data_IF_907694284209
#
_entry.id   IF_907694284209
#
_cell.length_a   1.000
_cell.length_b   1.000
_cell.length_c   1.000
_cell.angle_alpha   90.00
_cell.angle_beta   90.00
_cell.angle_gamma   90.00
#
_symmetry.space_group_name_H-M   'P 1'
#
loop_
_entity.id
_entity.type
_entity.pdbx_description
1 polymer ?
#
# COMPACT_ATOMS: atom_id res chain seq x y z
N UNK A 1 5.83 6.15 2.61
CA UNK A 1 5.61 4.34 2.19
C UNK A 1 4.49 4.76 0.99
N UNK A 2 3.44 5.32 2.37
CA UNK A 2 2.09 5.47 1.75
C UNK A 2 1.14 6.98 2.28
N UNK A 3 1.14 7.87 1.76
CA UNK A 3 0.10 8.86 2.03
C UNK A 3 -1.50 9.07 1.88
N UNK A 4 -2.14 9.92 2.28
CA UNK A 4 -3.53 9.92 2.12
C UNK A 4 -3.81 11.15 2.35
N UNK A 5 -4.30 11.74 1.41
CA UNK A 5 -5.36 13.31 1.08
C UNK A 5 -6.10 13.19 0.56
N UNK A 6 -7.09 13.73 1.47
CA UNK A 6 -8.82 14.20 0.92
C UNK A 6 -9.21 15.53 0.32
N UNK A 7 -9.48 15.88 -0.60
CA UNK A 7 -10.05 16.97 -1.55
C UNK A 7 -11.32 16.70 -1.61
N UNK A 8 -12.83 17.54 -0.74
CA UNK A 8 -13.92 17.21 -1.51
C UNK A 8 -14.33 16.15 -1.37
N UNK A 9 -14.87 15.29 -2.10
CA UNK A 9 -14.85 13.70 -2.32
C UNK A 9 -13.96 13.10 -2.82
N UNK A 10 -12.97 13.48 -3.41
CA UNK A 10 -11.68 13.07 -4.02
C UNK A 10 -10.70 12.62 -2.81
N UNK A 11 -10.65 11.12 -2.41
CA UNK A 11 -9.46 10.63 -1.79
C UNK A 11 -7.82 10.27 -2.70
N UNK A 12 -6.80 10.68 -2.32
CA UNK A 12 -5.55 10.47 -2.95
C UNK A 12 -4.98 9.77 -2.35
N UNK A 13 -4.47 8.66 -2.67
CA UNK A 13 -3.95 7.46 -2.30
C UNK A 13 -2.68 7.86 -2.32
N UNK A 14 -1.08 8.11 -2.07
CA UNK A 14 -0.01 7.95 -2.91
C UNK A 14 0.86 7.31 -2.04
N UNK A 15 1.41 6.30 -3.09
CA UNK A 15 2.42 5.45 -2.94
C UNK A 15 4.07 6.42 -2.91
N UNK A 16 5.04 6.11 -1.80
CA UNK A 16 5.85 6.78 -2.33
C UNK A 16 7.32 6.22 -1.07
N UNK A 17 7.38 4.69 -1.62
CA UNK A 17 8.24 3.85 -1.27
C UNK A 17 9.20 3.05 -2.83
N UNK A 18 9.73 4.06 -3.11
CA UNK A 18 10.79 3.93 -4.20
C UNK A 18 10.07 3.32 -5.44
N UNK A 19 10.34 1.72 -5.88
CA UNK A 19 9.28 0.20 -6.70
C UNK A 19 7.97 0.04 -5.91
N UNK A 20 7.27 0.78 -4.78
CA UNK A 20 6.27 -0.04 -3.76
C UNK A 20 6.13 -1.31 -4.33
N UNK A 21 7.10 -1.87 -3.96
CA UNK A 21 7.05 -3.86 -3.38
C UNK A 21 6.51 -4.01 -2.34
N UNK A 22 5.89 -5.10 -2.64
CA UNK A 22 4.98 -5.11 -1.24
C UNK A 22 5.18 -6.42 -0.39
N UNK A 23 5.34 -5.97 0.32
CA UNK A 23 5.69 -6.82 2.05
C UNK A 23 4.39 -6.64 2.77
N UNK A 24 4.33 -7.14 3.70
CA UNK A 24 3.52 -7.53 5.11
C UNK A 24 3.21 -5.82 5.57
N UNK A 25 4.48 -4.94 6.01
CA UNK A 25 4.23 -3.50 6.39
C UNK A 25 3.42 -2.81 5.24
N UNK A 26 3.95 -2.95 3.85
CA UNK A 26 3.10 -2.33 2.53
C UNK A 26 2.14 -2.20 3.00
N UNK A 27 1.74 -3.54 2.67
CA UNK A 27 0.14 -4.00 2.50
C UNK A 27 -0.96 -3.76 3.81
N UNK A 28 -0.39 -3.49 5.27
CA UNK A 28 -1.39 -3.19 6.07
C UNK A 28 -1.77 -2.45 5.75
N UNK A 29 0.19 -1.10 5.97
CA UNK A 29 -0.51 0.34 5.56
C UNK A 29 -1.60 0.59 4.32
N UNK A 30 -1.71 0.07 3.47
CA UNK A 30 -2.60 0.30 2.28
C UNK A 30 -4.16 -0.21 2.77
N UNK A 31 -3.94 -1.44 3.58
CA UNK A 31 -5.09 -1.73 4.33
C UNK A 31 -6.14 -1.00 5.03
N UNK A 32 -5.08 -0.62 6.22
CA UNK A 32 -5.66 0.86 6.99
C UNK A 32 -5.99 1.80 6.70
N UNK A 33 -5.78 2.17 5.39
CA UNK A 33 -6.28 3.84 4.51
C UNK A 33 -7.30 3.57 3.67
N UNK A 34 -7.22 2.17 3.08
CA UNK A 34 -8.76 1.87 2.70
C UNK A 34 -9.74 1.42 3.71
N UNK A 35 -9.75 1.17 4.63
CA UNK A 35 -10.38 0.73 6.02
C UNK A 35 -11.27 2.43 6.15
N UNK A 36 -10.13 3.25 5.97
CA UNK A 36 -10.32 5.09 6.61
C UNK A 36 -11.04 5.62 5.89
N UNK A 37 -10.82 4.98 4.12
CA UNK A 37 -11.88 5.37 3.11
C UNK A 37 -13.22 5.33 3.26
N UNK A 38 -13.47 3.44 3.63
CA UNK A 38 -14.66 2.57 3.52
C UNK A 38 -15.37 3.08 5.07
N UNK A 39 -14.88 3.63 5.84
CA UNK A 39 -15.52 4.24 6.83
C UNK A 39 -16.00 5.73 6.37
N UNK A 40 -15.93 5.96 5.38
CA UNK A 40 -16.59 7.38 5.51
C UNK A 40 -18.20 7.32 4.19
N UNK A 41 -19.24 7.94 4.90
CA UNK A 41 -20.00 7.74 4.15
C UNK A 41 -20.70 8.85 2.93
N UNK A 42 -21.19 8.38 1.87
CA UNK A 42 -21.82 8.86 0.53
C UNK A 42 -20.79 9.08 -0.39
N UNK A 43 -21.03 9.83 -1.78
CA UNK A 43 -20.46 9.83 -2.63
C UNK A 43 -18.75 9.74 -2.56
N UNK A 44 -18.06 8.84 -3.05
CA UNK A 44 -16.53 9.49 -3.12
C UNK A 44 -16.04 8.51 -4.38
N UNK A 45 -14.54 9.34 -4.90
CA UNK A 45 -13.33 8.87 -5.61
C UNK A 45 -12.10 8.29 -4.97
N UNK A 46 -11.75 7.34 -5.18
CA UNK A 46 -10.42 7.21 -5.08
C UNK A 46 -9.73 7.18 -5.80
N UNK A 47 -8.20 8.24 -5.73
CA UNK A 47 -7.52 8.12 -7.09
C UNK A 47 -6.05 7.32 -6.18
N UNK A 48 -5.53 6.19 -6.90
CA UNK A 48 -4.10 5.72 -6.69
C UNK A 48 -3.44 6.27 -7.49
N UNK A 49 -1.89 6.66 -6.60
CA UNK A 49 -0.68 7.77 -7.47
C UNK A 49 0.55 6.68 -6.53
N UNK A 50 1.26 6.67 -7.73
CA UNK A 50 2.90 7.23 -7.03
C UNK A 50 3.80 7.86 -7.65
N UNK A 51 4.80 8.16 -5.80
CA UNK A 51 5.66 9.37 -6.95
C UNK A 51 6.70 9.07 -7.68
N UNK A 52 7.17 7.87 -7.79
CA UNK A 52 7.94 7.10 -8.67
C UNK A 52 7.33 7.64 -9.88
N UNK A 53 8.28 8.27 -10.91
CA UNK A 53 8.07 8.30 -12.27
C UNK A 53 8.09 7.46 -13.18
N UNK A 54 8.58 6.11 -13.08
CA UNK A 54 8.27 5.45 -14.09
C UNK A 54 7.68 3.79 -13.28
N UNK A 55 7.95 3.98 -12.06
CA UNK A 55 6.54 2.30 -11.61
C UNK A 55 5.45 2.99 -10.59
N UNK A 56 4.53 2.72 -10.89
CA UNK A 56 3.17 2.58 -10.05
C UNK A 56 3.72 1.44 -8.87
N UNK A 57 3.43 0.12 -9.15
CA UNK A 57 4.17 -0.88 -7.87
C UNK A 57 4.94 -2.05 -8.92
N UNK A 58 6.27 -2.62 -7.93
CA UNK A 58 6.58 -3.81 -9.00
C UNK A 58 5.78 -5.07 -7.87
N UNK A 59 5.18 -5.09 -7.41
CA UNK A 59 4.34 -6.00 -6.77
C UNK A 59 5.23 -6.79 -5.66
N UNK A 60 5.33 -7.87 -5.44
CA UNK A 60 5.77 -8.87 -4.42
C UNK A 60 6.97 -8.41 -4.44
N UNK A 61 7.52 -7.96 -2.69
CA UNK A 61 9.34 -8.01 -2.48
C UNK A 61 9.83 -9.74 -2.47
N UNK A 62 10.46 -9.52 -3.41
CA UNK A 62 10.73 -11.22 -3.56
C UNK A 62 12.08 -11.13 -3.18
N UNK A 63 12.95 -10.04 -2.73
CA UNK A 63 13.95 -10.27 -1.75
C UNK A 63 13.72 -10.31 -0.07
N UNK A 64 12.51 -9.45 0.42
CA UNK A 64 12.03 -9.85 1.78
C UNK A 64 11.45 -11.24 2.06
N UNK A 65 10.68 -11.97 0.85
CA UNK A 65 10.08 -13.38 0.89
C UNK A 65 11.06 -14.59 1.13
N UNK A 66 12.20 -14.08 0.68
CA UNK A 66 13.39 -14.87 0.65
C UNK A 66 13.95 -15.12 1.54
N UNK A 67 14.45 -13.80 2.14
CA UNK A 67 15.71 -13.79 3.46
C UNK A 67 14.42 -12.63 4.35
N UNK A 68 13.70 -12.87 4.96
CA UNK A 68 13.15 -12.20 6.09
C UNK A 68 13.79 -11.40 6.97
N UNK A 69 14.72 -12.43 7.58
CA UNK A 69 15.40 -11.87 8.84
C UNK A 69 16.37 -11.01 8.51
N UNK A 70 16.77 -10.44 7.21
CA UNK A 70 17.74 -9.26 6.96
C UNK A 70 16.80 -8.33 6.28
N UNK A 71 15.58 -8.17 6.05
CA UNK A 71 14.85 -7.25 5.73
C UNK A 71 13.87 -7.00 6.78
N UNK A 72 13.95 -6.59 7.89
CA UNK A 72 13.26 -6.52 8.90
C UNK A 72 11.88 -5.31 8.89
N UNK A 73 11.75 -4.37 7.72
CA UNK A 73 11.04 -3.45 7.29
C UNK A 73 9.88 -4.30 6.63
N UNK A 74 9.94 -5.46 6.11
CA UNK A 74 8.68 -6.12 5.73
C UNK A 74 7.49 -6.75 6.61
N UNK A 75 8.36 -6.93 8.09
CA UNK A 75 8.07 -7.34 8.65
C UNK A 75 7.61 -9.24 8.87
N UNK A 76 7.41 -9.98 9.88
CA UNK A 76 7.30 -11.32 9.97
C UNK A 76 6.37 -11.96 9.85
N UNK A 77 5.45 -11.95 8.57
CA UNK A 77 3.88 -12.97 8.41
C UNK A 77 3.48 -12.83 7.07
N UNK A 78 3.25 -13.66 6.10
CA UNK A 78 2.26 -13.53 4.57
C UNK A 78 1.18 -13.62 5.25
N UNK A 79 0.72 -13.76 6.49
CA UNK A 79 -0.99 -13.83 6.08
C UNK A 79 -1.78 -12.56 5.76
N UNK A 80 -1.26 -11.55 5.51
CA UNK A 80 -1.64 -9.53 4.90
C UNK A 80 -1.73 -10.06 3.59
N UNK A 81 -0.21 -10.59 2.91
CA UNK A 81 -0.72 -10.90 1.42
C UNK A 81 -1.17 -11.39 0.70
N UNK A 82 -2.10 -12.29 1.12
CA UNK A 82 -2.64 -13.57 0.38
C UNK A 82 -4.26 -12.54 0.02
N UNK A 83 -4.90 -11.98 0.64
CA UNK A 83 -6.10 -11.45 0.22
C UNK A 83 -6.36 -10.18 0.00
N UNK A 84 -5.04 -9.26 -0.49
CA UNK A 84 -4.92 -8.02 -1.16
C UNK A 84 -5.18 -8.26 -2.47
N UNK A 85 -6.19 -8.82 -3.07
CA UNK A 85 -6.67 -8.87 -4.49
C UNK A 85 -7.51 -7.36 -4.76
N UNK A 86 -7.24 -6.50 -5.44
CA UNK A 86 -8.07 -5.07 -5.75
C UNK A 86 -8.27 -5.61 -7.07
#
# INVERSE_FOLDING_TARGET
MIKLEKKDLIYSLIMDADENRWNTTFVRKLSELLDEIESDDGPGALITSSTNPKFFSNGLDLDWIQDPENHPEGEAGMNSVKNLCI
#
